data_IF_245848333676
#
_entry.id   IF_245848333676
#
_cell.length_a   1.000
_cell.length_b   1.000
_cell.length_c   1.000
_cell.angle_alpha   90.00
_cell.angle_beta   90.00
_cell.angle_gamma   90.00
#
_symmetry.space_group_name_H-M   'P 1'
#
loop_
_entity.id
_entity.type
_entity.pdbx_description
1 polymer ?
#
# COMPACT_ATOMS: atom_id res chain seq x y z
N UNK A 1 24.92 8.61 61.77
CA UNK A 1 26.63 7.36 62.10
C UNK A 1 27.34 8.05 61.16
N UNK A 2 28.98 7.17 61.23
CA UNK A 2 29.97 8.05 60.68
C UNK A 2 30.41 7.89 59.25
N UNK A 3 30.87 8.39 58.89
CA UNK A 3 31.11 8.49 57.29
C UNK A 3 32.99 7.22 57.09
N UNK A 4 32.55 7.28 55.75
CA UNK A 4 33.64 7.24 54.62
C UNK A 4 33.29 6.22 53.45
N UNK A 5 33.74 6.42 52.19
CA UNK A 5 34.89 7.94 51.85
C UNK A 5 34.73 7.03 50.06
N UNK A 6 35.31 7.66 48.83
CA UNK A 6 36.24 8.96 48.97
C UNK A 6 36.49 9.26 47.40
N UNK A 7 37.24 10.69 46.99
CA UNK A 7 37.41 10.33 45.46
C UNK A 7 36.38 11.24 44.59
N UNK A 8 36.55 12.29 43.72
CA UNK A 8 37.66 12.70 42.87
C UNK A 8 37.32 14.32 42.25
N UNK A 9 37.37 15.11 42.52
CA UNK A 9 36.95 16.40 41.98
C UNK A 9 38.02 17.44 42.66
N UNK A 10 38.96 18.55 41.38
CA UNK A 10 39.43 19.76 42.21
C UNK A 10 40.75 19.66 42.72
N UNK A 11 41.74 19.80 42.18
CA UNK A 11 42.12 21.74 41.74
C UNK A 11 43.10 21.33 40.22
N UNK A 12 43.18 22.47 39.86
CA UNK A 12 43.75 23.18 38.50
C UNK A 12 45.22 23.56 38.35
N UNK A 13 46.03 23.80 37.80
CA UNK A 13 47.57 24.62 37.35
C UNK A 13 48.67 23.13 37.23
N UNK A 14 49.49 22.86 36.26
CA UNK A 14 50.48 24.18 36.08
C UNK A 14 50.73 23.53 34.57
N UNK A 15 50.40 24.03 33.21
CA UNK A 15 51.12 24.16 32.25
C UNK A 15 51.16 24.96 31.03
N UNK A 16 51.53 26.05 31.60
CA UNK A 16 51.83 27.22 30.90
C UNK A 16 53.01 28.09 30.70
N UNK A 17 54.20 26.93 30.11
CA UNK A 17 55.23 27.81 29.45
C UNK A 17 55.99 27.21 28.11
N UNK A 18 56.50 28.13 27.49
CA UNK A 18 57.29 27.56 25.77
C UNK A 18 55.50 27.58 24.81
N UNK A 19 55.24 28.51 24.91
CA UNK A 19 54.67 28.42 22.63
C UNK A 19 54.97 29.71 22.76
N UNK A 20 55.52 30.07 21.54
CA UNK A 20 55.50 31.40 21.21
C UNK A 20 54.30 32.40 20.66
N UNK A 21 54.22 33.77 21.11
CA UNK A 21 52.24 33.90 21.19
C UNK A 21 52.90 34.62 19.10
N UNK A 22 53.84 33.96 18.42
CA UNK A 22 53.43 34.14 16.58
C UNK A 22 53.03 33.13 16.44
N UNK A 23 53.84 32.17 17.14
CA UNK A 23 52.99 30.28 16.37
C UNK A 23 51.75 30.39 16.93
N UNK A 24 51.38 30.68 18.25
CA UNK A 24 50.06 30.43 18.84
C UNK A 24 49.01 32.20 17.65
N UNK A 25 49.40 32.59 17.13
CA UNK A 25 48.81 33.13 16.78
C UNK A 25 48.75 32.68 14.99
N UNK A 26 49.85 31.83 14.37
CA UNK A 26 49.81 31.29 13.21
C UNK A 26 48.65 29.88 13.50
N UNK A 27 48.80 29.19 14.44
CA UNK A 27 48.04 28.07 14.32
C UNK A 27 46.65 28.45 14.47
N UNK A 28 45.91 29.67 15.09
CA UNK A 28 45.15 29.81 15.19
C UNK A 28 44.11 31.01 13.96
N UNK A 29 45.27 31.32 13.37
CA UNK A 29 44.47 31.54 11.69
C UNK A 29 44.63 30.21 10.87
N UNK A 30 45.40 28.66 10.90
CA UNK A 30 45.11 27.81 10.52
C UNK A 30 44.05 27.03 10.91
N UNK A 31 43.93 27.01 11.82
CA UNK A 31 42.50 27.14 12.40
C UNK A 31 41.40 27.69 12.10
N UNK A 32 41.20 28.88 12.21
CA UNK A 32 40.54 29.64 11.57
C UNK A 32 40.21 29.33 10.16
N UNK A 33 41.29 29.21 9.05
CA UNK A 33 40.96 29.30 7.79
C UNK A 33 40.33 27.45 7.80
N UNK A 34 40.91 26.02 8.58
CA UNK A 34 40.34 25.09 8.38
C UNK A 34 39.01 25.29 8.41
N UNK A 35 38.14 25.64 9.92
CA UNK A 35 36.96 26.15 10.13
C UNK A 35 36.19 26.86 9.75
N UNK A 36 36.81 27.48 8.35
CA UNK A 36 36.59 28.32 7.15
C UNK A 36 36.21 27.11 6.01
N UNK A 37 37.23 26.45 5.29
CA UNK A 37 36.96 25.92 4.60
C UNK A 37 35.98 24.92 4.71
N UNK A 38 36.12 23.80 6.15
CA UNK A 38 34.85 23.27 6.38
C UNK A 38 33.51 23.64 6.34
N UNK A 39 33.42 25.03 6.74
CA UNK A 39 32.21 25.80 6.63
C UNK A 39 31.61 25.81 5.37
N UNK A 40 32.39 25.91 4.20
CA UNK A 40 32.02 26.35 2.77
C UNK A 40 31.87 24.81 2.39
N UNK A 41 32.72 23.75 2.51
CA UNK A 41 32.20 22.58 2.39
C UNK A 41 31.33 21.64 2.73
N UNK A 42 30.90 21.85 3.98
CA UNK A 42 29.45 21.30 4.83
C UNK A 42 28.68 22.38 4.39
N UNK A 43 28.87 23.22 3.61
CA UNK A 43 27.07 23.63 2.50
C UNK A 43 26.34 22.01 1.79
N UNK A 44 25.88 21.28 2.75
CA UNK A 44 25.22 20.11 1.88
C UNK A 44 24.31 21.25 1.14
N UNK A 45 24.12 21.11 0.07
CA UNK A 45 23.29 21.20 -0.79
C UNK A 45 21.75 20.34 -1.11
N UNK A 46 21.31 20.83 -0.55
CA UNK A 46 19.78 20.23 -0.33
C UNK A 46 19.47 19.05 -1.35
N UNK A 47 19.37 17.83 -0.70
CA UNK A 47 19.75 16.81 -1.74
C UNK A 47 18.98 16.52 -2.50
N UNK A 48 19.12 16.55 -3.86
CA UNK A 48 17.93 16.72 -4.79
C UNK A 48 16.97 15.65 -4.53
N UNK A 49 17.42 14.35 -3.77
CA UNK A 49 16.43 13.36 -3.62
C UNK A 49 15.20 13.77 -2.60
N UNK A 50 15.72 14.56 -1.34
CA UNK A 50 15.24 15.00 -0.26
C UNK A 50 14.46 16.49 -0.81
N UNK A 51 14.77 16.91 -1.51
CA UNK A 51 13.80 18.26 -1.86
C UNK A 51 12.90 17.43 -2.84
N UNK A 52 13.41 16.45 -3.72
CA UNK A 52 12.14 15.87 -4.50
C UNK A 52 10.84 15.47 -3.83
N UNK A 53 11.24 14.56 -2.72
CA UNK A 53 10.41 14.04 -1.82
C UNK A 53 9.76 14.79 -1.18
N UNK A 54 9.97 15.82 -1.13
CA UNK A 54 9.48 16.95 0.42
C UNK A 54 8.57 17.59 -1.10
N UNK A 55 8.95 18.07 -2.16
CA UNK A 55 7.63 18.68 -3.39
C UNK A 55 6.81 17.48 -3.57
N UNK A 56 7.09 16.32 -3.97
CA UNK A 56 6.11 15.17 -3.98
C UNK A 56 5.27 14.88 -2.42
N UNK A 57 6.17 14.82 -1.58
CA UNK A 57 5.09 15.12 -0.25
C UNK A 57 4.39 16.05 -0.18
N UNK A 58 4.40 17.53 -0.50
CA UNK A 58 3.58 18.71 -0.30
C UNK A 58 2.93 18.44 -1.91
N UNK A 59 2.61 18.28 -2.87
CA UNK A 59 1.91 17.60 -4.03
C UNK A 59 0.71 16.78 -3.86
N UNK A 60 1.21 15.92 -2.88
CA UNK A 60 0.76 14.55 -2.18
C UNK A 60 -0.88 14.73 -1.03
N UNK A 61 0.21 15.90 -0.25
CA UNK A 61 -0.24 16.29 0.96
C UNK A 61 -1.60 17.12 0.76
N UNK A 62 -1.46 18.16 -0.66
CA UNK A 62 -2.47 19.06 -1.50
C UNK A 62 -3.62 18.70 -1.83
N UNK A 63 -2.89 17.19 -2.41
CA UNK A 63 -4.05 16.05 -2.82
C UNK A 63 -4.99 15.63 -1.60
N UNK A 64 -4.36 15.15 -0.44
CA UNK A 64 -4.86 14.45 0.60
C UNK A 64 -5.48 15.48 1.26
N UNK A 65 -5.09 17.22 1.07
CA UNK A 65 -6.34 18.07 1.87
C UNK A 65 -7.22 18.13 1.06
N UNK A 66 -7.34 18.48 -0.20
CA UNK A 66 -8.49 17.89 -1.50
C UNK A 66 -8.97 16.99 -0.84
N UNK A 67 -8.88 15.96 -0.45
CA UNK A 67 -9.41 14.30 -0.37
C UNK A 67 -9.66 14.96 0.80
N UNK A 68 -9.75 15.49 1.78
CA UNK A 68 -10.15 15.63 3.53
C UNK A 68 -11.04 16.68 3.52
N UNK A 69 -11.13 17.28 2.31
CA UNK A 69 -12.06 18.43 2.39
C UNK A 69 -13.65 17.77 1.97
N UNK A 70 -13.26 16.88 1.42
CA UNK A 70 -14.56 16.11 0.88
C UNK A 70 -14.96 14.84 1.68
N UNK A 71 -14.13 14.74 2.47
CA UNK A 71 -14.19 14.03 3.41
C UNK A 71 -15.07 14.87 4.67
N UNK A 72 -14.92 15.64 4.92
CA UNK A 72 -15.55 16.34 6.04
C UNK A 72 -16.70 16.64 5.74
N UNK A 73 -17.01 16.74 4.24
CA UNK A 73 -18.44 16.33 3.89
C UNK A 73 -19.42 15.38 4.82
N UNK A 74 -20.65 15.95 5.45
CA UNK A 74 -21.85 15.00 5.88
C UNK A 74 -21.60 13.86 4.81
N UNK A 75 -22.44 14.23 3.46
CA UNK A 75 -22.67 13.12 2.50
C UNK A 75 -21.04 11.97 2.39
N UNK A 76 -19.80 12.53 2.42
CA UNK A 76 -19.00 11.41 2.34
C UNK A 76 -18.83 10.82 3.67
N UNK A 77 -18.97 11.40 4.94
CA UNK A 77 -19.14 10.50 6.28
C UNK A 77 -19.94 9.22 6.36
N UNK A 78 -21.64 9.37 5.12
CA UNK A 78 -22.23 9.34 5.60
C UNK A 78 -22.43 8.29 4.82
N UNK A 79 -21.81 8.45 3.67
CA UNK A 79 -21.34 7.13 2.22
C UNK A 79 -20.02 6.29 3.03
N UNK A 80 -18.90 6.50 4.19
CA UNK A 80 -18.28 5.84 4.25
C UNK A 80 -17.73 5.36 5.51
N UNK A 81 -18.63 5.83 6.45
CA UNK A 81 -18.42 5.64 7.98
C UNK A 81 -19.33 4.61 8.21
N UNK A 82 -20.36 4.46 7.72
CA UNK A 82 -21.78 3.26 7.74
C UNK A 82 -21.15 1.84 7.81
N UNK A 83 -21.58 0.62 8.19
CA UNK A 83 -21.53 -0.60 7.41
C UNK A 83 -22.59 -0.41 6.27
N UNK A 84 -23.63 -0.02 6.72
CA UNK A 84 -24.54 0.06 5.31
C UNK A 84 -24.61 0.76 3.73
N UNK A 85 -23.60 1.62 3.70
CA UNK A 85 -23.17 2.46 2.46
C UNK A 85 -21.82 1.20 1.67
N UNK A 86 -21.31 -0.04 2.88
CA UNK A 86 -20.97 -1.36 2.19
C UNK A 86 -21.34 -1.78 0.69
N UNK A 87 -22.89 -2.08 1.68
CA UNK A 87 -23.83 -3.20 1.23
C UNK A 87 -24.23 -1.53 -0.28
N UNK A 88 -24.79 -0.99 -0.20
CA UNK A 88 -25.03 -0.06 -1.15
C UNK A 88 -24.04 0.63 -2.14
N UNK A 89 -22.64 0.86 -1.81
CA UNK A 89 -21.46 0.33 -3.11
C UNK A 89 -21.61 -1.05 -4.05
N UNK A 90 -21.55 -2.17 -2.95
CA UNK A 90 -21.64 -3.39 -3.64
C UNK A 90 -22.87 -3.62 -4.34
N UNK A 91 -24.23 -3.16 -3.84
CA UNK A 91 -25.63 -2.86 -4.60
C UNK A 91 -25.38 -2.24 -6.17
N UNK A 92 -24.82 -1.00 -6.08
CA UNK A 92 -25.13 -0.28 -6.86
C UNK A 92 -23.77 -0.71 -7.89
N UNK A 93 -22.60 -1.39 -7.54
CA UNK A 93 -22.00 -2.20 -8.67
C UNK A 93 -22.31 -2.99 -9.12
N UNK A 94 -23.18 -4.05 -8.57
CA UNK A 94 -23.62 -5.18 -9.12
C UNK A 94 -24.91 -4.87 -10.25
N UNK A 95 -25.42 -3.65 -9.89
CA UNK A 95 -26.80 -3.05 -10.78
C UNK A 95 -25.91 -2.62 -11.88
N UNK A 96 -24.61 -1.86 -11.75
CA UNK A 96 -24.47 -1.37 -13.17
C UNK A 96 -23.43 -2.32 -13.90
N UNK A 97 -22.88 -3.49 -13.62
CA UNK A 97 -22.58 -4.66 -14.30
C UNK A 97 -23.91 -5.17 -14.54
N UNK A 98 -25.09 -5.46 -14.14
CA UNK A 98 -26.08 -6.19 -14.63
C UNK A 98 -26.23 -5.68 -15.73
N UNK A 99 -27.06 -4.34 -15.17
CA UNK A 99 -27.25 -2.96 -16.81
C UNK A 99 -26.04 -3.25 -17.93
N UNK A 100 -24.91 -3.06 -17.39
CA UNK A 100 -24.18 -3.30 -18.68
C UNK A 100 -24.02 -4.95 -19.51
N UNK A 101 -24.18 -5.64 -18.92
CA UNK A 101 -24.61 -7.09 -18.80
C UNK A 101 -26.04 -7.62 -19.87
N UNK A 102 -26.90 -6.56 -19.52
CA UNK A 102 -28.25 -6.54 -20.00
C UNK A 102 -28.23 -6.31 -21.70
N UNK A 103 -28.22 -7.10 -22.38
CA UNK A 103 -28.83 -7.18 -23.86
C UNK A 103 -29.61 -6.28 -24.05
N UNK A 104 -28.85 -4.55 -24.10
CA UNK A 104 -29.74 -3.55 -25.28
C UNK A 104 -30.48 -4.02 -26.44
N UNK A 105 -31.65 -4.25 -26.44
CA UNK A 105 -32.20 -5.37 -27.61
C UNK A 105 -32.91 -4.01 -27.96
N UNK A 106 -31.97 -3.96 -29.62
CA UNK A 106 -32.61 -2.88 -30.74
C UNK A 106 -31.85 -3.64 -32.05
N UNK A 107 -33.15 -3.79 -32.95
CA UNK A 107 -32.95 -3.59 -34.25
C UNK A 107 -31.57 -3.00 -35.16
N UNK A 108 -31.02 -4.53 -35.73
CA UNK A 108 -30.39 -4.28 -36.33
C UNK A 108 -29.01 -3.30 -36.93
N UNK A 109 -28.24 -3.44 -35.58
CA UNK A 109 -26.82 -2.68 -35.71
C UNK A 109 -25.99 -3.49 -37.34
N UNK A 110 -25.35 -3.02 -37.84
CA UNK A 110 -24.28 -3.56 -38.45
C UNK A 110 -22.91 -4.21 -37.80
N UNK A 111 -22.62 -5.21 -37.68
CA UNK A 111 -20.96 -5.40 -36.80
C UNK A 111 -19.87 -4.48 -37.15
N UNK A 112 -20.23 -3.53 -36.89
CA UNK A 112 -19.17 -2.06 -36.73
C UNK A 112 -18.61 -2.40 -35.01
N UNK A 113 -17.19 -3.38 -35.32
CA UNK A 113 -16.45 -3.64 -34.36
C UNK A 113 -16.47 -2.17 -33.70
N UNK A 114 -16.74 -2.10 -32.86
CA UNK A 114 -16.33 -0.18 -32.49
C UNK A 114 -14.85 -0.24 -31.97
N UNK A 115 -14.44 0.18 -33.17
CA UNK A 115 -13.31 0.81 -33.44
C UNK A 115 -12.25 1.52 -32.45
N UNK A 116 -11.75 1.00 -31.41
CA UNK A 116 -11.31 2.12 -29.76
C UNK A 116 -10.37 2.92 -30.24
N UNK A 117 -10.74 4.27 -29.72
CA UNK A 117 -9.74 5.47 -29.86
C UNK A 117 -8.52 5.06 -29.27
N UNK A 118 -7.10 5.57 -30.04
CA UNK A 118 -6.00 4.79 -29.79
C UNK A 118 -5.78 5.74 -27.96
N UNK A 119 -6.89 6.59 -27.52
CA UNK A 119 -6.35 7.07 -26.03
C UNK A 119 -7.16 6.19 -25.08
N UNK A 120 -8.52 4.89 -25.21
CA UNK A 120 -9.27 4.34 -25.05
C UNK A 120 -8.74 2.98 -25.10
N UNK A 121 -7.82 3.06 -26.03
CA UNK A 121 -6.56 1.58 -26.38
C UNK A 121 -5.43 1.38 -24.81
N UNK A 122 -4.90 2.72 -24.65
CA UNK A 122 -4.07 3.22 -23.58
C UNK A 122 -4.56 3.33 -22.38
N UNK A 123 -5.89 3.92 -22.46
CA UNK A 123 -6.38 3.55 -20.61
C UNK A 123 -6.44 2.06 -20.80
N UNK A 124 -7.42 1.40 -21.31
CA UNK A 124 -7.42 0.10 -20.76
C UNK A 124 -6.18 -0.86 -20.26
N UNK A 125 -5.36 -0.54 -21.73
CA UNK A 125 -4.10 -1.38 -21.52
C UNK A 125 -3.13 -1.01 -20.24
N UNK A 126 -3.17 0.09 -19.86
CA UNK A 126 -2.69 0.97 -18.66
C UNK A 126 -2.78 0.54 -17.84
N UNK A 127 -4.16 0.76 -17.36
CA UNK A 127 -5.45 -0.10 -16.27
C UNK A 127 -4.82 -1.10 -15.92
N UNK A 128 -5.07 -1.65 -17.18
CA UNK A 128 -4.98 -3.43 -16.57
C UNK A 128 -3.69 -3.63 -16.35
N UNK A 129 -2.43 -3.37 -17.34
CA UNK A 129 -0.88 -3.56 -17.01
C UNK A 129 -0.27 -2.43 -15.34
N UNK A 130 -1.24 -1.65 -15.36
CA UNK A 130 -0.89 -1.28 -13.38
C UNK A 130 -1.94 -2.60 -12.25
N UNK A 131 -3.01 -2.82 -12.32
CA UNK A 131 -3.84 -3.78 -11.50
C UNK A 131 -2.89 -5.26 -11.69
N UNK A 132 -2.38 -5.51 -12.46
CA UNK A 132 -1.88 -6.65 -12.98
C UNK A 132 -0.69 -6.70 -12.17
N UNK A 133 0.41 -5.76 -12.45
CA UNK A 133 1.41 -5.18 -11.61
C UNK A 133 1.33 -5.03 -10.18
N UNK A 134 0.30 -4.32 -10.04
CA UNK A 134 0.38 -3.98 -8.45
C UNK A 134 0.38 -5.24 -7.67
N UNK A 135 -0.48 -6.59 -8.22
CA UNK A 135 -0.78 -7.46 -7.64
C UNK A 135 0.46 -8.80 -7.86
N UNK A 136 1.00 -8.86 -8.75
CA UNK A 136 2.29 -9.21 -8.62
C UNK A 136 3.51 -8.39 -7.67
N UNK A 137 3.57 -7.08 -7.58
CA UNK A 137 3.90 -6.50 -6.89
C UNK A 137 4.18 -6.79 -5.46
N UNK A 138 2.61 -6.51 -5.11
CA UNK A 138 2.35 -6.54 -3.50
C UNK A 138 2.70 -8.24 -3.47
N UNK A 139 2.43 -8.98 -3.53
CA UNK A 139 2.09 -10.32 -3.13
C UNK A 139 3.52 -11.10 -3.17
N UNK A 140 4.06 -11.13 -4.23
CA UNK A 140 5.31 -11.48 -4.19
C UNK A 140 6.70 -10.53 -3.44
N UNK A 141 7.22 -9.46 -3.74
CA UNK A 141 8.10 -8.69 -4.39
C UNK A 141 7.63 -7.59 -2.50
N UNK A 142 6.93 -7.15 -2.80
CA UNK A 142 6.63 -6.38 -1.33
C UNK A 142 6.24 -7.30 0.23
N UNK A 143 5.51 -8.47 -0.02
CA UNK A 143 5.10 -9.18 0.81
C UNK A 143 5.82 -9.72 1.60
N UNK A 144 6.88 -10.67 0.54
CA UNK A 144 8.18 -11.50 1.07
C UNK A 144 9.27 -10.79 1.47
N UNK A 145 9.65 -9.64 0.59
CA UNK A 145 10.65 -8.62 1.23
C UNK A 145 10.01 -8.42 2.70
N UNK A 146 9.11 -7.63 3.00
CA UNK A 146 8.54 -7.25 4.06
C UNK A 146 8.99 -8.22 5.75
N UNK A 147 8.42 -9.89 5.23
CA UNK A 147 7.87 -10.56 6.00
C UNK A 147 9.31 -11.18 6.37
N UNK A 148 10.48 -11.40 5.74
CA UNK A 148 11.95 -11.97 5.99
C UNK A 148 12.59 -10.40 6.57
N UNK A 149 12.55 -9.37 6.00
CA UNK A 149 13.28 -8.48 6.51
C UNK A 149 12.89 -7.67 7.77
N UNK A 150 11.71 -7.56 8.13
CA UNK A 150 10.73 -6.32 9.16
C UNK A 150 10.72 -7.07 10.15
N UNK A 151 10.44 -6.26 11.81
CA UNK A 151 10.10 -7.28 12.66
C UNK A 151 8.48 -7.50 12.57
N UNK A 152 8.00 -8.53 12.66
CA UNK A 152 6.66 -8.85 13.00
C UNK A 152 5.31 -7.50 12.68
N UNK A 153 5.91 -6.79 14.01
CA UNK A 153 4.72 -5.59 14.20
C UNK A 153 4.89 -4.38 13.66
N UNK A 154 6.43 -4.21 12.94
CA UNK A 154 6.46 -3.10 12.20
C UNK A 154 5.53 -3.64 10.68
N UNK A 155 6.16 -4.86 10.21
CA UNK A 155 5.45 -5.22 9.53
C UNK A 155 3.90 -5.26 9.46
N UNK A 156 3.41 -5.68 10.52
CA UNK A 156 1.76 -5.13 10.16
C UNK A 156 1.77 -3.82 10.87
N UNK A 157 1.94 -3.11 10.79
CA UNK A 157 1.88 -1.23 10.73
C UNK A 157 1.97 -0.69 9.62
N UNK A 158 2.97 -1.39 8.11
CA UNK A 158 2.70 -1.62 6.88
C UNK A 158 1.99 -1.82 6.77
N UNK A 159 1.49 -3.38 6.73
CA UNK A 159 -0.03 -4.08 6.71
C UNK A 159 -1.28 -2.98 6.64
N UNK A 160 -1.12 -2.54 7.81
CA UNK A 160 -2.50 -1.37 7.89
C UNK A 160 -3.33 -0.08 7.29
N UNK A 161 -1.50 0.15 6.52
CA UNK A 161 -1.36 1.16 5.81
C UNK A 161 -1.90 0.86 4.24
N UNK A 162 -1.02 -0.27 3.88
CA UNK A 162 -0.78 -0.66 2.47
C UNK A 162 -1.96 -1.71 1.77
N UNK A 163 -2.66 -2.26 3.05
CA UNK A 163 -3.50 -3.27 2.18
C UNK A 163 -5.31 -2.27 1.97
N UNK A 164 -5.64 -1.64 2.99
CA UNK A 164 -6.08 -1.09 2.70
C UNK A 164 -6.48 0.25 1.08
N UNK A 165 -5.04 0.76 1.14
CA UNK A 165 -4.83 1.36 -0.10
C UNK A 165 -4.76 0.06 -1.57
N UNK A 166 -3.92 -1.28 -1.20
CA UNK A 166 -3.99 -1.67 -2.61
C UNK A 166 -5.22 -2.18 -3.20
N UNK A 167 -6.37 -2.77 -2.05
CA UNK A 167 -7.35 -3.28 -2.44
C UNK A 167 -8.59 -2.30 -2.94
N UNK A 168 -8.23 -1.37 -2.43
CA UNK A 168 -8.82 0.37 -3.11
C UNK A 168 -8.11 0.68 -4.75
N UNK A 169 -7.00 0.31 -5.16
CA UNK A 169 -6.78 0.87 -6.34
C UNK A 169 -7.50 -0.41 -7.20
N UNK A 170 -6.61 -1.49 -6.16
CA UNK A 170 -7.38 -2.79 -7.50
C UNK A 170 -8.95 -2.85 -8.15
N UNK A 171 -9.67 -2.76 -6.74
CA UNK A 171 -10.84 -2.89 -7.15
C UNK A 171 -11.44 -1.44 -7.95
N UNK A 172 -10.81 -0.54 -8.27
CA UNK A 172 -10.61 0.74 -8.99
C UNK A 172 -10.30 0.08 -10.21
N UNK A 173 -9.44 -0.62 -10.62
CA UNK A 173 -8.50 -0.73 -11.87
C UNK A 173 -10.00 -1.84 -12.64
N UNK A 174 -9.77 -2.72 -11.72
CA UNK A 174 -10.50 -3.85 -12.59
C UNK A 174 -11.91 -3.07 -13.17
N UNK A 175 -12.69 -2.56 -12.23
CA UNK A 175 -13.61 -2.28 -12.75
C UNK A 175 -13.61 -1.09 -14.04
N UNK A 176 -12.83 -0.47 -14.20
CA UNK A 176 -12.20 0.55 -15.08
C UNK A 176 -11.66 -0.36 -16.20
N UNK A 177 -11.19 -1.70 -16.52
CA UNK A 177 -11.04 -2.03 -17.39
C UNK A 177 -11.87 -3.37 -17.79
N UNK A 178 -12.97 -3.64 -16.78
CA UNK A 178 -13.89 -4.81 -16.61
C UNK A 178 -14.86 -3.46 -17.71
N UNK A 179 -15.24 -2.20 -17.44
CA UNK A 179 -16.32 -1.57 -18.19
C UNK A 179 -16.23 -1.07 -19.60
N UNK A 180 -14.81 -0.99 -19.86
CA UNK A 180 -14.13 -0.91 -21.15
C UNK A 180 -14.01 -1.96 -22.12
N UNK A 181 -13.96 -3.52 -21.07
CA UNK A 181 -14.37 -4.82 -21.86
C UNK A 181 -15.73 -5.15 -22.24
N UNK A 182 -16.40 -4.57 -21.66
CA UNK A 182 -17.76 -4.68 -21.55
C UNK A 182 -18.27 -3.98 -22.87
N UNK A 183 -17.71 -3.07 -23.06
CA UNK A 183 -18.24 -1.79 -24.14
C UNK A 183 -17.30 -2.08 -25.75
N UNK A 184 -16.13 -3.02 -25.64
CA UNK A 184 -15.32 -3.61 -26.47
C UNK A 184 -16.32 -4.41 -27.24
N UNK A 185 -16.72 -5.34 -26.23
CA UNK A 185 -17.68 -6.67 -26.65
C UNK A 185 -19.30 -6.67 -26.02
N UNK A 186 -20.13 -5.84 -27.07
CA UNK A 186 -21.52 -6.29 -26.24
C UNK A 186 -22.32 -7.12 -25.83
N UNK A 187 -23.12 -7.43 -25.24
CA UNK A 187 -23.78 -8.56 -25.04
C UNK A 187 -24.25 -9.29 -25.99
N UNK A 188 -24.34 -8.98 -27.43
CA UNK A 188 -24.72 -9.70 -28.46
C UNK A 188 -23.95 -10.72 -29.15
N UNK A 189 -22.86 -9.97 -28.90
CA UNK A 189 -21.50 -10.45 -29.67
C UNK A 189 -20.63 -11.56 -29.12
N UNK A 190 -21.50 -12.00 -27.64
CA UNK A 190 -20.43 -13.09 -26.99
C UNK A 190 -20.17 -14.01 -27.43
N UNK A 191 -19.24 -15.40 -27.79
CA UNK A 191 -19.37 -16.25 -27.84
C UNK A 191 -18.89 -17.27 -26.86
N UNK A 192 -18.15 -18.22 -26.79
CA UNK A 192 -17.86 -18.44 -25.15
C UNK A 192 -16.45 -18.25 -24.55
N UNK A 193 -15.61 -17.76 -25.64
CA UNK A 193 -14.65 -17.05 -25.06
C UNK A 193 -14.76 -15.93 -24.12
N UNK A 194 -15.59 -15.11 -24.87
CA UNK A 194 -16.19 -13.63 -24.33
C UNK A 194 -16.35 -13.52 -23.05
N UNK A 195 -17.99 -14.48 -22.61
CA UNK A 195 -18.68 -15.08 -21.66
C UNK A 195 -17.25 -15.51 -20.55
N UNK A 196 -16.74 -16.51 -20.66
CA UNK A 196 -15.64 -17.02 -19.82
C UNK A 196 -14.85 -15.19 -18.77
N UNK A 197 -13.79 -14.49 -20.08
CA UNK A 197 -13.24 -13.12 -19.65
C UNK A 197 -13.90 -12.71 -19.07
N UNK A 198 -15.60 -12.35 -19.85
CA UNK A 198 -16.42 -11.36 -19.01
C UNK A 198 -17.05 -11.94 -17.19
N UNK A 199 -16.68 -12.79 -17.19
CA UNK A 199 -17.06 -14.21 -15.94
C UNK A 199 -15.96 -13.93 -14.85
N UNK A 200 -15.02 -13.82 -15.93
CA UNK A 200 -13.38 -13.85 -14.92
C UNK A 200 -13.36 -12.79 -14.40
N UNK A 201 -13.41 -11.36 -14.97
CA UNK A 201 -12.74 -10.12 -14.48
C UNK A 201 -14.13 -9.70 -13.75
N UNK A 202 -15.53 -10.11 -13.73
CA UNK A 202 -16.32 -9.37 -12.65
C UNK A 202 -16.41 -10.43 -11.87
N UNK A 203 -15.98 -11.37 -11.66
CA UNK A 203 -15.46 -12.54 -10.26
C UNK A 203 -14.19 -11.90 -9.07
N UNK A 204 -13.02 -11.75 -10.61
CA UNK A 204 -11.93 -10.84 -9.72
C UNK A 204 -12.55 -9.28 -9.62
N UNK A 205 -13.02 -8.31 -9.88
CA UNK A 205 -13.57 -7.17 -9.58
C UNK A 205 -14.21 -7.03 -8.38
N UNK A 206 -15.73 -8.34 -7.96
CA UNK A 206 -16.19 -8.59 -7.21
C UNK A 206 -15.78 -9.45 -5.87
N UNK A 207 -14.46 -10.11 -6.42
CA UNK A 207 -13.82 -10.42 -4.89
C UNK A 207 -12.95 -9.28 -4.00
N UNK A 208 -11.83 -8.27 -5.27
CA UNK A 208 -11.42 -7.16 -4.54
C UNK A 208 -12.89 -6.91 -4.11
N UNK A 209 -13.51 -6.09 -4.58
CA UNK A 209 -14.18 -5.20 -3.74
C UNK A 209 -15.20 -5.80 -2.39
N UNK A 210 -15.00 -6.94 -2.41
CA UNK A 210 -15.70 -7.76 -1.07
C UNK A 210 -14.24 -7.93 -0.19
N UNK A 211 -13.24 -8.00 -0.45
CA UNK A 211 -12.11 -8.08 0.23
C UNK A 211 -12.04 -6.84 0.88
N UNK A 212 -11.41 -5.51 0.25
CA UNK A 212 -11.97 -4.41 0.29
C UNK A 212 -12.65 -3.98 1.47
N UNK A 213 -13.70 -4.55 1.49
CA UNK A 213 -15.61 -3.53 2.39
C UNK A 213 -15.30 -4.29 3.67
N UNK A 214 -15.23 -6.07 2.95
CA UNK A 214 -15.37 -6.84 4.30
C UNK A 214 -14.95 -7.61 4.84
N UNK A 215 -13.57 -8.15 4.48
CA UNK A 215 -12.32 -8.98 5.10
C UNK A 215 -11.12 -7.87 5.51
N UNK A 216 -11.06 -6.30 4.75
CA UNK A 216 -9.89 -5.87 5.57
C UNK A 216 -9.71 -5.14 6.38
N UNK A 217 -11.06 -4.35 6.55
CA UNK A 217 -11.37 -3.43 7.53
C UNK A 217 -11.15 -4.31 9.28
N UNK A 218 -11.82 -5.81 9.52
CA UNK A 218 -11.49 -6.35 10.90
C UNK A 218 -10.15 -7.02 10.67
N UNK A 219 -9.91 -7.02 9.42
CA UNK A 219 -8.17 -7.66 9.40
C UNK A 219 -7.31 -6.66 10.02
N UNK A 220 -7.47 -5.43 9.50
CA UNK A 220 -6.94 -3.85 10.55
C UNK A 220 -6.96 -4.09 11.76
N UNK A 221 -7.94 -4.31 12.43
CA UNK A 221 -8.85 -3.96 13.68
C UNK A 221 -8.23 -5.42 14.71
N UNK A 222 -8.00 -6.65 13.67
CA UNK A 222 -7.31 -7.73 14.67
C UNK A 222 -5.83 -7.73 14.79
N UNK A 223 -5.60 -6.98 13.77
CA UNK A 223 -3.81 -6.64 14.02
C UNK A 223 -3.36 -5.70 15.17
N UNK A 224 -4.44 -4.65 15.08
CA UNK A 224 -4.02 -3.63 15.91
C UNK A 224 -4.57 -4.50 17.90
N UNK A 225 -5.11 -5.12 17.55
CA UNK A 225 -5.32 -5.36 18.88
C UNK A 225 -4.96 -6.80 19.34
N UNK A 226 -4.01 -7.69 18.19
CA UNK A 226 -3.04 -8.67 18.68
C UNK A 226 -1.79 -7.98 19.03
N UNK A 227 -1.21 -7.06 18.21
CA UNK A 227 0.24 -6.01 18.03
C UNK A 227 0.03 -5.47 19.87
N UNK A 228 -1.25 -5.62 20.12
CA UNK A 228 -1.28 -3.64 21.45
C UNK A 228 -1.01 -5.70 22.61
N UNK A 229 -2.04 -6.38 22.65
CA UNK A 229 -1.67 -7.42 23.43
C UNK A 229 -0.03 -7.84 23.69
N UNK A 230 0.60 -8.64 22.11
CA UNK A 230 1.53 -9.22 22.20
C UNK A 230 2.84 -8.16 22.49
N UNK A 231 2.79 -6.40 22.27
CA UNK A 231 3.49 -5.98 22.68
C UNK A 231 3.95 -5.53 24.46
N UNK A 232 2.62 -5.88 25.20
CA UNK A 232 2.76 -5.71 26.54
C UNK A 232 3.83 -6.98 27.07
N UNK A 233 3.50 -8.28 26.07
CA UNK A 233 4.44 -9.42 26.81
C UNK A 233 5.62 -9.41 25.57
N UNK A 234 6.16 -8.20 25.21
CA UNK A 234 7.62 -8.30 24.67
C UNK A 234 7.65 -9.15 23.91
N UNK A 235 6.48 -9.43 22.81
CA UNK A 235 6.87 -10.12 21.97
C UNK A 235 6.37 -9.21 20.48
N UNK A 236 6.63 -9.64 19.30
CA UNK A 236 6.21 -8.89 18.00
C UNK A 236 7.31 -8.67 17.16
N UNK A 237 8.64 -8.72 17.78
CA UNK A 237 10.17 -8.11 17.25
C UNK A 237 10.79 -9.08 17.00
N UNK A 238 10.15 -10.70 16.32
CA UNK A 238 10.63 -11.64 15.36
C UNK A 238 10.48 -11.45 13.87
N UNK A 239 11.43 -11.46 13.85
CA UNK A 239 11.42 -11.45 11.97
C UNK A 239 10.98 -12.79 11.52
N UNK A 240 10.72 -13.33 10.24
CA UNK A 240 10.43 -14.03 9.36
C UNK A 240 9.43 -15.65 10.09
N UNK A 241 9.37 -15.49 11.09
CA UNK A 241 8.82 -16.73 11.90
C UNK A 241 7.81 -16.08 13.07
N UNK A 242 6.73 -16.56 13.54
CA UNK A 242 5.82 -16.23 14.65
C UNK A 242 6.49 -17.09 15.88
N UNK A 243 6.13 -16.86 16.62
CA UNK A 243 6.43 -17.21 18.39
C UNK A 243 5.00 -16.53 19.15
N UNK A 244 4.20 -17.60 19.84
CA UNK A 244 3.35 -16.79 20.76
C UNK A 244 4.01 -16.83 21.96
N UNK A 245 4.92 -17.65 22.49
CA UNK A 245 5.64 -17.22 23.86
C UNK A 245 4.95 -17.18 24.94
N UNK A 246 5.03 -17.13 26.25
CA UNK A 246 3.80 -16.88 27.21
C UNK A 246 2.76 -17.01 26.71
N UNK A 247 2.25 -16.05 25.49
CA UNK A 247 0.53 -15.90 25.30
C UNK A 247 0.12 -16.98 24.49
N UNK A 248 1.38 -18.49 24.27
CA UNK A 248 0.43 -19.26 24.35
C UNK A 248 -0.57 -20.41 25.05
N UNK A 249 -0.27 -19.73 26.35
CA UNK A 249 -1.07 -20.40 27.60
C UNK A 249 -2.52 -19.25 27.84
N UNK A 250 -2.65 -18.30 27.04
CA UNK A 250 -3.68 -17.13 27.12
C UNK A 250 -4.76 -17.46 25.91
N UNK A 251 -6.11 -18.13 26.79
CA UNK A 251 -7.17 -17.98 25.70
C UNK A 251 -7.73 -17.38 24.69
N UNK A 252 -7.67 -16.06 25.79
CA UNK A 252 -8.08 -14.94 24.80
C UNK A 252 -7.46 -14.53 23.60
N UNK A 253 -6.17 -14.47 23.82
CA UNK A 253 -4.90 -14.07 22.33
C UNK A 253 -4.96 -15.44 21.27
N UNK A 254 -5.10 -16.62 21.94
CA UNK A 254 -4.84 -17.58 21.30
C UNK A 254 -6.06 -17.72 20.33
N UNK A 255 -7.52 -17.35 20.70
CA UNK A 255 -8.87 -16.86 19.99
C UNK A 255 -8.76 -15.75 18.91
N UNK A 256 -8.16 -14.69 19.30
CA UNK A 256 -7.11 -13.44 18.70
C UNK A 256 -6.74 -13.90 17.23
N UNK A 257 -5.70 -14.51 18.07
CA UNK A 257 -4.84 -14.94 16.96
C UNK A 257 -5.41 -15.77 15.60
N UNK A 258 -6.70 -17.05 16.02
CA UNK A 258 -6.93 -17.62 15.40
C UNK A 258 -7.99 -16.62 14.09
N UNK A 259 -8.88 -15.79 14.68
CA UNK A 259 -9.54 -15.00 13.81
C UNK A 259 -8.74 -14.71 12.77
N UNK A 260 -7.81 -13.67 13.15
CA UNK A 260 -7.02 -13.28 12.46
C UNK A 260 -6.47 -13.81 11.03
N UNK A 261 -6.27 -15.28 11.94
CA UNK A 261 -5.31 -16.16 10.77
C UNK A 261 -6.33 -16.49 9.79
N UNK A 262 -7.18 -16.67 10.20
CA UNK A 262 -8.79 -17.23 9.44
C UNK A 262 -9.05 -15.73 8.10
N UNK A 263 -9.43 -14.67 8.74
CA UNK A 263 -9.33 -13.46 7.88
C UNK A 263 -8.28 -13.12 6.81
N UNK A 264 -7.56 -13.56 7.44
CA UNK A 264 -5.97 -13.43 6.13
C UNK A 264 -5.65 -14.25 5.56
N UNK A 265 -6.53 -15.73 5.60
CA UNK A 265 -5.91 -16.82 4.77
C UNK A 265 -7.04 -16.50 4.36
N UNK A 266 -7.96 -15.96 4.24
CA UNK A 266 -8.95 -15.75 3.13
C UNK A 266 -8.88 -15.11 2.30
N UNK A 267 -8.08 -13.46 2.87
CA UNK A 267 -8.18 -12.62 1.95
C UNK A 267 -6.57 -13.10 0.85
N UNK A 268 -5.55 -13.71 1.13
CA UNK A 268 -4.56 -14.41 0.66
C UNK A 268 -5.21 -15.28 -0.59
N UNK A 269 -6.08 -16.18 -0.20
CA UNK A 269 -7.19 -17.10 -1.28
C UNK A 269 -7.44 -16.10 -2.53
N UNK A 270 -8.35 -15.38 -1.96
CA UNK A 270 -9.34 -14.13 -2.24
C UNK A 270 -8.15 -13.45 -3.52
N UNK A 271 -6.87 -12.66 -3.07
CA UNK A 271 -6.22 -12.63 -3.81
C UNK A 271 -4.99 -13.65 -4.97
N UNK A 272 -5.50 -14.63 -4.60
CA UNK A 272 -5.01 -15.88 -5.59
C UNK A 272 -5.51 -16.02 -6.64
N UNK A 273 -7.16 -16.06 -6.27
CA UNK A 273 -8.42 -16.09 -7.51
C UNK A 273 -8.06 -15.09 -8.35
N UNK A 274 -8.31 -13.46 -7.86
CA UNK A 274 -8.29 -12.43 -8.40
C UNK A 274 -6.82 -12.25 -9.48
N UNK A 275 -5.52 -13.08 -8.93
CA UNK A 275 -4.22 -13.50 -9.62
C UNK A 275 -4.68 -13.98 -10.89
N UNK A 276 -5.29 -15.31 -10.54
CA UNK A 276 -5.75 -16.37 -11.09
C UNK A 276 -6.68 -15.79 -12.74
N UNK A 277 -7.30 -14.75 -12.05
CA UNK A 277 -8.31 -14.26 -13.32
C UNK A 277 -7.59 -13.12 -13.88
N UNK A 278 -6.76 -12.24 -13.51
CA UNK A 278 -5.93 -11.57 -14.40
C UNK A 278 -4.84 -11.96 -15.03
N UNK A 279 -4.07 -13.06 -14.98
CA UNK A 279 -3.68 -13.85 -15.84
C UNK A 279 -4.12 -14.60 -16.74
N UNK A 280 -5.33 -15.19 -16.61
CA UNK A 280 -6.14 -15.40 -17.51
C UNK A 280 -6.82 -14.25 -18.51
N UNK A 281 -6.92 -13.31 -18.31
CA UNK A 281 -7.27 -12.09 -18.76
C UNK A 281 -6.00 -11.67 -19.69
N UNK A 282 -4.79 -11.62 -19.38
CA UNK A 282 -3.87 -11.31 -19.77
C UNK A 282 -3.21 -12.55 -21.08
N UNK A 283 -3.68 -13.78 -20.84
CA UNK A 283 -3.59 -14.86 -21.63
C UNK A 283 -4.28 -14.48 -23.14
N UNK A 284 -5.64 -14.14 -22.68
CA UNK A 284 -6.12 -13.58 -24.09
C UNK A 284 -5.95 -12.28 -24.66
N UNK A 285 -5.17 -11.39 -24.10
CA UNK A 285 -4.46 -10.02 -24.45
C UNK A 285 -3.43 -10.62 -25.48
N UNK A 286 -2.59 -11.77 -24.74
CA UNK A 286 -1.32 -11.78 -25.91
C UNK A 286 -1.90 -13.23 -26.94
N UNK A 287 -2.77 -13.67 -26.80
CA UNK A 287 -3.71 -13.96 -27.74
C UNK A 287 -4.06 -12.92 -29.09
N UNK A 288 -4.47 -11.82 -28.53
CA UNK A 288 -5.05 -10.64 -29.50
C UNK A 288 -4.33 -9.84 -29.71
N UNK A 289 -3.41 -9.91 -29.13
CA UNK A 289 -1.55 -8.50 -29.72
C UNK A 289 -1.11 -9.84 -30.36
N UNK A 290 -0.84 -10.75 -30.36
CA UNK A 290 0.57 -11.64 -31.04
C UNK A 290 -0.36 -12.01 -32.78
N UNK A 291 -1.89 -12.07 -32.79
CA UNK A 291 -2.25 -12.19 -34.12
C UNK A 291 -2.20 -10.85 -35.33
N UNK A 292 -1.19 -10.07 -35.53
CA UNK A 292 -0.81 -9.33 -36.29
C UNK A 292 0.24 -10.50 -37.41
#
# INVERSE_FOLDING_TARGET
>A
MCARSENDLVDTVEVKKYVPKKSLRKVKQVLDRENKDNRSEMSIKPDILAVATIKHKNLVNAIYGLFECCQETKTYRVLFEMTQPAHVVTLLAVSVIAMLMYPQGQFNPKPDLIKLSPLLSLIYLSTFMMHFGSQIWMTFVSGLSLYFNVPRHTFGEVQKVLFPRYFSVNSFLSLVTLVIFLKMHPAYSWDAYVGIQVGSMVLCFLLELVIRLYLAPPLVQLTIIKNAIEAKAGLGMEIGKYNPGPLSKCPHYVKIHQTFRKVHMAIAIGNLITMACTTLHLHYLSQKMLVI
#
